data_IF_408007928931
#
_entry.id   IF_408007928931
#
_cell.length_a   1.000
_cell.length_b   1.000
_cell.length_c   1.000
_cell.angle_alpha   90.00
_cell.angle_beta   90.00
_cell.angle_gamma   90.00
#
_symmetry.space_group_name_H-M   'P 1'
#
loop_
_entity.id
_entity.type
_entity.pdbx_description
1 polymer ?
#
# COMPACT_ATOMS: atom_id res chain seq x y z
N UNK A 1 8.20 6.68 15.78
CA UNK A 1 8.81 6.33 14.82
C UNK A 1 7.86 5.80 13.62
N UNK A 2 8.72 6.01 12.29
CA UNK A 2 7.00 5.79 11.41
C UNK A 2 7.32 4.49 10.94
N UNK A 3 6.43 3.99 10.45
CA UNK A 3 6.12 2.48 10.11
C UNK A 3 7.15 1.85 8.95
N UNK A 4 7.55 3.10 8.11
CA UNK A 4 8.25 2.69 6.74
C UNK A 4 10.08 3.17 6.95
N UNK A 5 10.06 3.03 8.40
CA UNK A 5 11.77 3.31 8.57
C UNK A 5 11.99 2.05 8.84
N UNK A 6 13.09 1.89 7.85
CA UNK A 6 13.49 0.10 8.14
C UNK A 6 14.62 -0.01 8.99
N UNK A 7 14.39 -0.37 10.29
CA UNK A 7 14.83 -0.58 11.55
C UNK A 7 15.32 -2.08 12.12
N UNK A 8 14.76 -3.60 11.24
CA UNK A 8 15.30 -4.50 11.62
C UNK A 8 16.00 -5.09 10.86
N UNK A 9 16.97 -6.27 11.39
CA UNK A 9 18.22 -6.70 10.72
C UNK A 9 17.14 -7.99 10.40
N UNK A 10 17.50 -8.84 9.43
CA UNK A 10 17.02 -9.84 8.81
C UNK A 10 16.46 -11.40 9.95
N UNK A 11 17.38 -11.02 10.48
CA UNK A 11 17.01 -12.16 11.86
C UNK A 11 16.24 -12.18 12.65
N UNK A 12 15.97 -10.68 13.38
CA UNK A 12 14.73 -10.08 13.98
C UNK A 12 13.50 -10.10 13.00
N UNK A 13 13.59 -9.49 11.69
CA UNK A 13 12.35 -9.47 10.71
C UNK A 13 11.77 -11.54 10.85
N UNK A 14 12.88 -12.44 10.34
CA UNK A 14 12.43 -13.01 10.73
C UNK A 14 11.68 -14.03 11.66
N UNK A 15 12.42 -13.23 13.43
CA UNK A 15 11.08 -13.70 14.34
C UNK A 15 10.60 -13.12 14.47
N UNK A 16 10.09 -11.44 14.41
CA UNK A 16 8.83 -11.37 14.35
C UNK A 16 7.62 -11.53 13.54
N UNK A 17 8.39 -12.57 12.26
CA UNK A 17 7.18 -12.81 11.66
C UNK A 17 7.08 -13.91 11.19
N UNK A 18 7.87 -14.96 11.94
CA UNK A 18 6.73 -16.22 12.19
C UNK A 18 7.95 -17.27 10.93
N UNK A 19 9.00 -16.45 10.18
CA UNK A 19 9.96 -17.07 8.84
C UNK A 19 11.07 -17.39 8.70
N UNK A 20 11.35 -17.87 7.95
CA UNK A 20 12.78 -18.49 8.28
C UNK A 20 13.61 -17.04 7.28
N UNK A 21 14.87 -17.23 7.68
CA UNK A 21 15.45 -15.71 6.91
C UNK A 21 16.07 -16.03 5.53
N UNK A 22 15.60 -17.64 5.11
CA UNK A 22 16.04 -17.87 3.66
C UNK A 22 14.98 -17.56 3.21
N UNK A 23 13.38 -17.86 3.67
CA UNK A 23 12.35 -17.32 2.85
C UNK A 23 11.96 -15.90 2.64
N UNK A 24 12.73 -14.98 3.96
CA UNK A 24 12.93 -13.23 3.41
C UNK A 24 13.64 -13.19 2.46
N UNK A 25 14.87 -13.72 2.19
CA UNK A 25 15.62 -13.64 1.40
C UNK A 25 14.69 -13.84 -0.41
N UNK A 26 14.46 -14.90 -0.19
CA UNK A 26 13.51 -15.20 -1.47
C UNK A 26 12.64 -14.85 -1.75
N UNK A 27 12.01 -13.91 -0.58
CA UNK A 27 10.70 -13.05 -1.14
C UNK A 27 11.28 -11.55 -1.26
N UNK A 28 12.45 -10.87 -1.03
CA UNK A 28 12.93 -10.08 -1.57
C UNK A 28 13.77 -10.09 -3.01
N UNK A 29 13.90 -11.04 -3.07
CA UNK A 29 14.45 -11.28 -4.71
C UNK A 29 13.63 -11.25 -5.99
N UNK A 30 12.13 -11.63 -5.88
CA UNK A 30 11.35 -12.04 -6.31
C UNK A 30 10.01 -11.17 -6.45
N UNK A 31 10.74 -9.85 -5.59
CA UNK A 31 10.05 -8.25 -5.48
C UNK A 31 8.63 -8.60 -4.10
N UNK A 32 8.24 -9.45 -3.86
CA UNK A 32 7.10 -10.10 -2.81
C UNK A 32 7.20 -9.00 -1.57
N UNK A 33 8.46 -8.78 -0.80
CA UNK A 33 8.69 -7.72 0.00
C UNK A 33 10.11 -7.50 -0.21
N UNK A 34 9.96 -6.30 0.00
CA UNK A 34 11.51 -5.42 -0.29
C UNK A 34 11.70 -5.04 0.66
N UNK A 35 13.05 -5.28 1.33
CA UNK A 35 13.51 -4.02 2.69
C UNK A 35 14.27 -3.02 1.83
N UNK A 36 14.28 -2.03 3.22
CA UNK A 36 15.17 -1.42 2.62
C UNK A 36 16.88 -1.56 2.77
N UNK A 37 17.98 -1.04 2.48
CA UNK A 37 19.48 -1.94 2.94
C UNK A 37 20.70 -0.54 3.27
N UNK A 38 21.19 -0.88 3.83
CA UNK A 38 22.19 -0.02 4.75
C UNK A 38 23.28 0.52 3.40
N UNK A 39 23.90 1.10 4.03
CA UNK A 39 25.07 1.56 2.99
C UNK A 39 25.87 0.53 2.29
N UNK A 40 26.28 -0.54 3.51
CA UNK A 40 26.80 -1.76 3.74
C UNK A 40 26.37 -2.69 2.97
N UNK A 41 24.80 -2.90 2.22
CA UNK A 41 24.08 -3.29 1.73
C UNK A 41 23.38 -4.88 2.26
N UNK A 42 23.00 -4.41 3.42
CA UNK A 42 22.77 -5.32 4.75
C UNK A 42 21.41 -5.20 4.15
N UNK A 43 20.10 -6.02 4.53
CA UNK A 43 18.93 -5.74 4.35
C UNK A 43 18.29 -4.93 5.89
N UNK A 44 17.13 -4.06 5.91
CA UNK A 44 16.76 -3.62 6.95
C UNK A 44 15.08 -3.47 7.17
N UNK A 45 14.87 -4.11 7.53
CA UNK A 45 13.02 -4.20 7.01
C UNK A 45 12.24 -3.17 8.33
N UNK A 46 11.46 -2.63 8.05
CA UNK A 46 10.18 -2.15 8.52
C UNK A 46 9.50 -2.50 9.22
N UNK A 47 8.49 -2.17 10.44
CA UNK A 47 7.16 -2.59 10.62
C UNK A 47 6.28 -2.36 9.31
N UNK A 48 6.04 -1.63 8.47
CA UNK A 48 5.40 -2.29 7.26
C UNK A 48 5.82 -3.82 6.95
N UNK A 49 7.00 -3.84 6.63
CA UNK A 49 7.74 -5.05 5.93
C UNK A 49 7.02 -6.35 6.95
N UNK A 50 7.65 -6.30 8.28
CA UNK A 50 6.80 -7.17 9.12
C UNK A 50 5.64 -7.37 8.54
N UNK A 51 4.67 -6.19 8.96
CA UNK A 51 3.38 -7.05 8.76
C UNK A 51 2.90 -7.32 7.49
N UNK A 52 3.80 -7.33 6.43
CA UNK A 52 3.40 -7.72 4.95
C UNK A 52 4.25 -8.94 5.22
N UNK A 53 4.90 -9.24 5.85
CA UNK A 53 5.77 -11.01 5.95
C UNK A 53 4.56 -11.64 6.64
N UNK A 54 3.94 -11.05 7.64
CA UNK A 54 2.93 -11.77 8.37
C UNK A 54 1.79 -12.26 8.03
N UNK A 55 1.35 -11.32 7.00
CA UNK A 55 0.26 -11.35 5.82
C UNK A 55 0.67 -12.67 5.12
N UNK A 56 1.72 -12.33 4.17
CA UNK A 56 1.88 -13.17 3.29
C UNK A 56 2.04 -14.86 4.04
N UNK A 57 2.48 -14.93 5.57
CA UNK A 57 2.51 -16.35 6.18
C UNK A 57 1.02 -16.56 6.32
N UNK A 58 0.39 -15.78 6.92
CA UNK A 58 -1.07 -15.63 6.98
C UNK A 58 -1.90 -16.31 5.94
N UNK A 59 -1.82 -15.83 4.87
CA UNK A 59 -2.60 -16.30 3.28
C UNK A 59 -2.15 -17.19 2.65
N UNK A 60 -0.57 -17.57 2.84
CA UNK A 60 -0.03 -18.62 2.29
C UNK A 60 -0.17 -19.98 2.97
N UNK A 61 -0.81 -19.86 4.16
CA UNK A 61 -1.31 -20.72 4.68
C UNK A 61 -2.53 -20.96 4.42
N UNK A 62 -3.52 -20.32 4.14
CA UNK A 62 -4.53 -20.70 3.57
C UNK A 62 -4.41 -20.61 2.34
N UNK A 63 -3.64 -21.22 1.50
CA UNK A 63 -3.72 -21.80 0.37
C UNK A 63 -3.68 -20.32 -1.16
N UNK A 64 -3.61 -19.28 -0.28
CA UNK A 64 -3.71 -18.45 -1.64
C UNK A 64 -2.29 -18.61 -2.33
N UNK A 65 -2.02 -18.18 -3.57
CA UNK A 65 -0.82 -18.55 -4.28
C UNK A 65 0.08 -17.34 -3.93
N UNK A 66 1.25 -17.40 -4.33
CA UNK A 66 2.13 -16.17 -4.53
C UNK A 66 1.95 -15.12 -5.09
N UNK A 67 1.41 -15.26 -6.31
CA UNK A 67 1.30 -14.24 -7.25
C UNK A 67 -0.27 -13.72 -6.99
N UNK A 68 -1.38 -14.35 -6.09
CA UNK A 68 -2.20 -13.19 -5.88
C UNK A 68 -1.76 -12.88 -4.36
N UNK A 69 -1.06 -13.32 -3.98
CA UNK A 69 -0.34 -12.91 -2.50
C UNK A 69 -0.43 -10.99 -3.10
N UNK A 70 0.85 -11.15 -4.08
CA UNK A 70 1.81 -9.93 -4.58
C UNK A 70 0.28 -9.45 -5.02
N UNK A 71 -0.54 -9.42 -5.51
CA UNK A 71 -1.34 -8.50 -6.01
C UNK A 71 -2.33 -8.09 -4.97
N UNK A 72 -2.58 -8.84 -4.05
CA UNK A 72 -3.19 -8.49 -2.76
C UNK A 72 -2.43 -7.02 -2.16
N UNK A 73 -1.04 -7.48 -1.97
CA UNK A 73 0.03 -6.21 -1.19
C UNK A 73 -0.25 -5.18 -2.15
N UNK A 74 0.06 -5.25 -3.66
CA UNK A 74 0.14 -4.01 -3.88
C UNK A 74 -1.30 -3.45 -4.03
N UNK A 75 -2.07 -3.78 -4.46
CA UNK A 75 -3.63 -3.29 -4.03
C UNK A 75 -3.50 -2.67 -2.76
N UNK A 76 -2.89 -3.35 -1.42
CA UNK A 76 -3.53 -2.58 -0.08
C UNK A 76 -1.75 -1.86 -0.12
N UNK A 77 -1.32 -1.48 -1.11
CA UNK A 77 -0.16 0.09 -1.10
C UNK A 77 -0.92 0.86 -1.98
N UNK A 78 -1.43 0.43 -3.12
CA UNK A 78 -1.95 1.65 -3.68
C UNK A 78 -2.92 2.68 -2.74
N UNK A 79 -3.98 1.84 -2.14
CA UNK A 79 -5.04 2.18 -1.11
C UNK A 79 -4.63 2.59 -0.08
N UNK A 80 -3.45 2.39 0.84
CA UNK A 80 -2.88 3.29 1.53
C UNK A 80 -2.60 4.43 1.02
N UNK A 81 -1.96 4.67 -0.31
CA UNK A 81 -1.42 6.01 -0.62
C UNK A 81 -2.29 6.83 -1.14
N UNK A 82 -3.58 6.03 -1.45
CA UNK A 82 -4.84 6.90 -2.20
C UNK A 82 -5.33 7.73 -0.94
N UNK A 83 -5.39 6.27 0.50
CA UNK A 83 -6.44 6.90 1.45
C UNK A 83 -5.34 8.40 1.78
N UNK A 84 -4.09 8.45 2.21
CA UNK A 84 -3.21 9.06 2.39
C UNK A 84 -3.22 10.64 1.46
N UNK A 85 -3.42 10.55 0.54
CA UNK A 85 -3.69 11.76 -0.69
C UNK A 85 -4.80 12.31 -0.35
N UNK A 86 -5.91 11.44 0.32
CA UNK A 86 -7.35 11.84 0.07
C UNK A 86 -6.92 13.06 1.07
N UNK A 87 -6.36 12.45 2.95
CA UNK A 87 -6.97 12.97 4.08
C UNK A 87 -5.89 14.34 3.82
N UNK A 88 -4.79 14.44 2.69
CA UNK A 88 -3.57 15.36 2.16
C UNK A 88 -4.76 16.41 1.28
N UNK A 89 -5.42 15.88 0.43
CA UNK A 89 -6.07 17.04 0.08
C UNK A 89 -7.59 17.32 0.81
N UNK A 90 -8.09 16.67 1.52
CA UNK A 90 -8.94 17.50 2.55
C UNK A 90 -8.33 18.37 3.35
N UNK A 91 -7.27 17.94 3.81
CA UNK A 91 -6.42 19.21 4.91
C UNK A 91 -6.69 20.11 4.31
N UNK A 92 -5.90 20.34 2.98
CA UNK A 92 -5.65 21.12 2.03
C UNK A 92 -7.17 22.48 1.69
N UNK A 93 -8.26 21.50 1.59
CA UNK A 93 -9.42 21.78 1.32
C UNK A 93 -9.59 22.77 2.63
N UNK A 94 -9.54 22.22 3.47
CA UNK A 94 -10.10 23.02 5.06
C UNK A 94 -9.46 23.75 5.26
N UNK A 95 -8.10 24.17 4.77
CA UNK A 95 -7.50 25.34 5.32
C UNK A 95 -7.75 26.14 4.28
N UNK A 96 -8.12 26.15 3.09
CA UNK A 96 -8.10 26.92 1.84
C UNK A 96 -9.48 27.96 2.52
N UNK A 97 -10.61 26.48 2.85
CA UNK A 97 -12.26 27.78 3.06
C UNK A 97 -11.35 28.23 4.30
N UNK A 98 -10.76 27.85 5.37
CA UNK A 98 -10.59 28.90 6.67
C UNK A 98 -10.02 30.24 6.13
N UNK A 99 -8.95 29.84 5.20
CA UNK A 99 -8.21 31.20 4.80
C UNK A 99 -9.19 31.98 4.04
N UNK A 100 -10.27 31.86 3.14
CA UNK A 100 -11.29 32.41 2.51
C UNK A 100 -12.53 32.45 3.25
N UNK A 101 -12.19 33.28 4.56
CA UNK A 101 -13.67 33.61 4.91
C UNK A 101 -14.92 34.30 3.52
N UNK A 102 -15.79 33.83 4.11
CA UNK A 102 -16.47 35.01 2.82
C UNK A 102 -17.14 33.98 1.68
N UNK A 103 -16.25 32.85 1.23
CA UNK A 103 -16.26 32.17 -0.12
C UNK A 103 -17.20 31.62 0.22
N UNK A 104 -18.21 30.90 -0.44
CA UNK A 104 -19.19 29.93 -0.47
C UNK A 104 -18.97 28.93 -0.83
N UNK A 105 -18.52 27.74 -0.80
CA UNK A 105 -18.73 26.10 -1.38
C UNK A 105 -19.70 25.83 -1.57
N UNK A 106 -20.36 26.26 -2.57
CA UNK A 106 -21.64 25.95 -2.99
C UNK A 106 -21.04 24.63 -4.30
N UNK A 107 -20.29 25.05 -4.39
CA UNK A 107 -19.58 24.08 -5.36
C UNK A 107 -19.59 22.66 -5.16
N UNK A 108 -19.04 22.86 -4.14
CA UNK A 108 -18.68 21.84 -3.12
C UNK A 108 -19.60 20.86 -3.11
N UNK A 109 -20.57 21.83 -3.20
CA UNK A 109 -21.43 20.70 -2.99
C UNK A 109 -21.88 19.88 -3.78
N UNK A 110 -21.80 21.02 -4.88
CA UNK A 110 -22.20 20.11 -6.57
C UNK A 110 -20.82 19.02 -6.15
N UNK A 111 -20.05 19.71 -6.38
CA UNK A 111 -19.22 18.64 -7.00
C UNK A 111 -19.70 17.49 -6.16
N UNK A 112 -20.38 17.55 -6.04
CA UNK A 112 -20.21 17.09 -5.49
C UNK A 112 -20.20 16.18 -6.39
N UNK A 113 -20.24 16.06 -6.25
CA UNK A 113 -20.22 15.32 -6.83
C UNK A 113 -19.58 14.52 -6.91
N UNK A 114 -19.93 14.03 -7.42
CA UNK A 114 -19.76 13.18 -7.83
C UNK A 114 -19.35 12.40 -7.85
N UNK A 115 -19.27 12.16 -8.00
CA UNK A 115 -18.90 10.69 -8.74
C UNK A 115 -18.84 10.20 -8.73
N UNK A 116 -18.45 9.91 -8.09
CA UNK A 116 -17.94 8.67 -8.32
C UNK A 116 -18.39 7.50 -8.71
N UNK A 117 -18.01 7.73 -8.95
CA UNK A 117 -17.85 6.37 -9.50
C UNK A 117 -17.26 5.93 -9.22
N UNK A 118 -17.12 5.91 -9.52
CA UNK A 118 -16.67 5.25 -9.75
C UNK A 118 -16.43 5.20 -9.67
N UNK A 119 -16.10 4.64 -9.61
CA UNK A 119 -15.48 3.85 -9.27
C UNK A 119 -15.50 3.18 -9.82
N UNK A 120 -15.43 2.85 -10.45
CA UNK A 120 -15.35 2.12 -10.62
C UNK A 120 -15.10 1.46 -11.10
N UNK A 121 -14.71 1.34 -11.22
CA UNK A 121 -13.78 0.61 -11.44
C UNK A 121 -13.72 0.76 -12.38
N UNK A 122 -13.24 0.95 -12.55
CA UNK A 122 -12.39 1.50 -13.02
C UNK A 122 -11.05 1.47 -13.10
N UNK A 123 -11.39 0.82 -13.13
CA UNK A 123 -9.46 0.31 -13.71
C UNK A 123 -9.39 0.23 -14.15
N UNK A 124 -9.04 0.24 -13.92
CA UNK A 124 -8.17 -0.18 -14.44
C UNK A 124 -7.60 0.27 -14.87
N UNK A 125 -7.66 0.19 -14.99
CA UNK A 125 -6.45 -0.43 -15.25
C UNK A 125 -5.96 0.06 -15.41
N UNK A 126 -5.81 0.06 -15.40
CA UNK A 126 -5.36 -0.05 -15.51
C UNK A 126 -4.50 -0.30 -15.91
N UNK A 127 -4.82 -0.03 -15.24
CA UNK A 127 -4.33 -0.66 -15.64
C UNK A 127 -4.27 -0.95 -16.01
N UNK A 128 -4.69 -1.20 -15.99
CA UNK A 128 -4.33 -1.49 -15.76
C UNK A 128 -4.92 -2.24 -15.97
N UNK A 129 -4.60 -2.50 -16.12
CA UNK A 129 -4.56 -2.65 -16.21
C UNK A 129 -4.85 -3.25 -16.23
N UNK A 130 -4.84 -3.64 -16.16
CA UNK A 130 -4.44 -4.34 -15.99
C UNK A 130 -4.86 -4.17 -16.54
N UNK A 131 -5.30 -4.94 -16.36
CA UNK A 131 -5.57 -5.29 -16.11
C UNK A 131 -5.84 -5.68 -16.62
N UNK A 132 -6.30 -6.28 -16.68
CA UNK A 132 -6.41 -7.09 -16.42
C UNK A 132 -7.17 -7.99 -17.15
N UNK A 133 -7.67 -8.14 -17.17
CA UNK A 133 -7.58 -8.49 -16.85
C UNK A 133 -8.58 -8.96 -16.90
N UNK A 134 -8.89 -8.75 -16.95
CA UNK A 134 -9.39 -9.88 -16.72
C UNK A 134 -9.74 -9.20 -16.54
N UNK A 135 -10.53 -9.25 -16.84
CA UNK A 135 -10.01 -9.17 -16.01
C UNK A 135 -10.20 -8.68 -16.25
N UNK A 136 -11.77 -8.67 -16.33
CA UNK A 136 -11.31 -8.28 -15.97
C UNK A 136 -11.54 -8.40 -15.98
N UNK A 137 -12.23 -8.35 -16.05
CA UNK A 137 -11.92 -8.55 -15.39
C UNK A 137 -12.19 -7.97 -15.82
#
# INVERSE_FOLDING_TARGET
MDADTPVFAIAAAAKLSGLHPQTLRQYDRIGLVVPGRTPGGSRRYSHRNIEQLREVAQLSSEGVSLPAIARLLDLEDENRILRERVLTLESALRAERENRPGVRVFAAGSAGVVPMPSGRRIRRSTELVLWSPRSGG
#
